data_IF_644973030344
#
_entry.id   IF_644973030344
#
_cell.length_a   1.000
_cell.length_b   1.000
_cell.length_c   1.000
_cell.angle_alpha   90.00
_cell.angle_beta   90.00
_cell.angle_gamma   90.00
#
_symmetry.space_group_name_H-M   'P 1'
#
loop_
_entity.id
_entity.type
_entity.pdbx_description
1 polymer ?
#
# COMPACT_ATOMS: atom_id res chain seq x y z
N UNK A 1 -13.35 -2.46 18.61
CA UNK A 1 -12.90 -1.19 17.96
C UNK A 1 -12.32 -1.61 16.45
N UNK A 2 -12.92 -0.79 15.51
CA UNK A 2 -12.18 -0.46 14.40
C UNK A 2 -10.98 0.48 14.10
N UNK A 3 -10.05 0.18 14.11
CA UNK A 3 -8.47 0.92 13.87
C UNK A 3 -8.88 1.90 12.61
N UNK A 4 -8.74 2.71 12.73
CA UNK A 4 -8.33 3.94 11.75
C UNK A 4 -7.65 3.25 10.55
N UNK A 5 -7.59 3.21 9.01
CA UNK A 5 -7.47 3.06 7.94
C UNK A 5 -6.28 4.41 7.57
N UNK A 6 -4.93 4.03 7.54
CA UNK A 6 -3.66 4.79 7.30
C UNK A 6 -3.39 4.50 5.75
N UNK A 7 -3.28 5.96 4.97
CA UNK A 7 -2.43 5.62 3.67
C UNK A 7 -1.27 5.73 3.53
N UNK A 8 -0.30 5.13 2.63
CA UNK A 8 0.74 5.46 1.93
C UNK A 8 1.15 5.46 0.33
N UNK A 9 1.63 6.36 -0.30
CA UNK A 9 1.82 6.17 -1.56
C UNK A 9 2.51 4.84 -2.11
N UNK A 10 1.98 4.62 -3.31
CA UNK A 10 2.88 3.51 -3.84
C UNK A 10 3.67 3.39 -5.14
N UNK A 11 4.43 2.28 -5.51
CA UNK A 11 5.73 3.01 -6.66
C UNK A 11 5.14 1.55 -7.73
N UNK A 12 5.13 1.81 -9.13
CA UNK A 12 5.41 1.02 -9.92
C UNK A 12 6.93 0.30 -9.73
N UNK A 13 6.65 -1.04 -10.26
CA UNK A 13 7.75 -1.90 -10.30
C UNK A 13 8.20 -2.28 -11.61
N UNK A 14 9.58 -2.76 -11.29
CA UNK A 14 10.66 -3.18 -12.31
C UNK A 14 10.44 -2.26 -14.05
N UNK A 15 11.40 -2.90 -14.87
CA UNK A 15 11.24 -2.21 -16.43
C UNK A 15 9.92 -2.32 -16.84
N UNK A 16 9.04 -3.52 -16.87
CA UNK A 16 7.45 -3.52 -17.44
C UNK A 16 6.56 -3.81 -16.35
N UNK A 17 6.43 -2.70 -15.62
CA UNK A 17 5.36 -2.74 -14.43
C UNK A 17 3.60 -3.21 -14.48
N UNK A 18 3.86 -3.23 -16.19
CA UNK A 18 2.16 -3.19 -16.42
C UNK A 18 2.25 -4.33 -18.06
N UNK A 19 1.12 -5.40 -17.65
CA UNK A 19 0.97 -6.20 -18.99
C UNK A 19 -0.45 -6.10 -19.05
N UNK A 20 -0.73 -5.31 -20.36
CA UNK A 20 -1.92 -5.10 -20.67
C UNK A 20 -2.49 -6.21 -20.85
N UNK A 21 -2.22 -7.31 -22.00
CA UNK A 21 -2.95 -8.44 -22.32
C UNK A 21 -3.57 -8.93 -20.80
N UNK A 22 -2.65 -9.31 -20.26
CA UNK A 22 -3.19 -10.49 -18.87
C UNK A 22 -3.33 -9.32 -17.85
N UNK A 23 -3.61 -7.78 -17.99
CA UNK A 23 -4.24 -6.48 -17.00
C UNK A 23 -3.65 -6.60 -16.26
N UNK A 24 -2.87 -7.16 -15.55
CA UNK A 24 -1.12 -7.16 -14.29
C UNK A 24 -0.57 -5.69 -14.31
N UNK A 25 -0.50 -5.26 -13.12
CA UNK A 25 0.16 -4.13 -13.03
C UNK A 25 1.28 -4.65 -11.05
N UNK A 26 2.41 -4.80 -11.67
CA UNK A 26 3.35 -4.72 -10.25
C UNK A 26 3.78 -3.43 -9.65
N UNK A 27 3.64 -3.46 -8.03
CA UNK A 27 4.00 -2.10 -7.56
C UNK A 27 4.37 -2.49 -6.44
N UNK A 28 5.17 -1.44 -5.67
CA UNK A 28 5.59 -1.93 -4.17
C UNK A 28 4.38 -1.09 -3.45
N UNK A 29 3.58 -1.78 -2.68
CA UNK A 29 2.59 -1.33 -1.80
C UNK A 29 3.04 -0.48 -0.66
N UNK A 30 4.70 -0.83 0.04
CA UNK A 30 5.18 -0.65 1.24
C UNK A 30 6.75 -0.13 1.39
N UNK A 31 6.90 0.71 2.18
CA UNK A 31 8.91 0.56 1.75
C UNK A 31 8.63 0.95 3.57
N UNK A 32 10.19 1.14 4.08
CA UNK A 32 10.22 1.01 5.63
C UNK A 32 11.09 2.67 5.80
N UNK A 33 10.87 3.32 4.95
CA UNK A 33 10.92 4.57 4.33
C UNK A 33 9.71 5.70 5.39
N UNK A 34 10.61 6.41 6.62
CA UNK A 34 9.69 6.91 7.49
C UNK A 34 9.42 8.20 6.60
N UNK A 35 8.13 8.41 7.06
CA UNK A 35 6.83 9.35 6.39
C UNK A 35 6.74 10.41 8.00
N UNK A 36 6.21 11.87 7.59
CA UNK A 36 5.88 12.87 8.70
C UNK A 36 4.57 12.48 8.80
N UNK A 37 3.70 12.12 10.07
CA UNK A 37 2.52 12.21 10.50
C UNK A 37 2.01 13.49 11.14
N UNK A 38 1.05 14.44 10.82
CA UNK A 38 0.23 15.39 11.60
C UNK A 38 -0.96 14.28 12.11
N UNK A 39 -0.95 14.21 13.29
CA UNK A 39 -2.65 14.05 14.16
C UNK A 39 -2.93 14.82 15.56
N UNK A 40 -3.72 15.72 14.94
CA UNK A 40 -4.23 16.67 15.99
C UNK A 40 -3.11 17.24 15.76
N UNK A 41 -2.64 17.41 17.52
CA UNK A 41 -1.24 18.46 17.57
C UNK A 41 -0.13 17.81 17.55
N UNK A 42 -0.13 16.39 17.00
CA UNK A 42 1.17 16.15 17.21
C UNK A 42 1.66 15.44 15.97
N UNK A 43 3.50 16.20 15.92
CA UNK A 43 3.68 15.71 14.48
C UNK A 43 5.01 14.78 14.65
N UNK A 44 4.98 13.68 14.10
CA UNK A 44 6.46 12.83 14.40
C UNK A 44 6.55 11.74 13.02
N UNK A 45 7.65 11.16 12.93
CA UNK A 45 7.92 10.21 11.34
C UNK A 45 7.43 8.78 11.99
N UNK A 46 6.95 8.30 11.15
CA UNK A 46 5.83 7.24 11.38
C UNK A 46 6.67 5.89 10.20
N UNK A 47 7.32 4.87 10.59
CA UNK A 47 8.64 4.07 9.81
C UNK A 47 7.32 2.81 9.90
N UNK A 48 7.46 1.50 8.83
CA UNK A 48 6.93 0.41 9.09
C UNK A 48 7.66 -0.37 8.85
N UNK A 49 7.51 -1.91 9.85
CA UNK A 49 8.56 -2.99 10.05
C UNK A 49 8.36 -3.57 9.09
N UNK A 50 8.92 -4.10 8.13
CA UNK A 50 8.89 -5.46 7.24
C UNK A 50 9.28 -7.01 7.61
N UNK A 51 9.90 -6.72 9.02
CA UNK A 51 9.74 -8.09 9.48
C UNK A 51 8.86 -9.02 9.72
N UNK A 52 9.32 -10.19 9.71
CA UNK A 52 8.31 -11.53 8.82
C UNK A 52 6.99 -11.50 9.95
N UNK A 53 7.09 -11.25 11.23
CA UNK A 53 6.57 -10.69 12.38
C UNK A 53 5.22 -9.94 11.97
N UNK A 54 5.58 -8.94 11.56
CA UNK A 54 5.54 -7.33 11.83
C UNK A 54 3.93 -7.27 10.96
N UNK A 55 3.44 -8.12 9.37
CA UNK A 55 2.73 -7.80 9.00
C UNK A 55 1.88 -8.81 8.65
N UNK A 56 0.41 -8.85 9.33
CA UNK A 56 -0.70 -9.32 9.05
C UNK A 56 -1.06 -10.12 7.88
N UNK A 57 -0.88 -10.98 7.19
CA UNK A 57 -0.71 -11.27 5.70
C UNK A 57 -2.09 -11.72 5.54
N UNK A 58 -2.98 -12.04 6.46
CA UNK A 58 -4.33 -12.74 6.71
C UNK A 58 -5.14 -12.79 5.18
N UNK A 59 -5.57 -11.52 5.09
CA UNK A 59 -5.78 -11.06 3.79
C UNK A 59 -5.16 -10.85 2.53
N UNK A 60 -4.12 -11.00 2.36
CA UNK A 60 -3.24 -11.13 0.82
C UNK A 60 -3.17 -12.57 0.54
N UNK A 61 -2.85 -13.28 1.58
CA UNK A 61 -3.36 -14.49 1.51
C UNK A 61 -3.98 -15.25 1.05
N UNK A 62 -5.69 -15.13 1.67
CA UNK A 62 -6.92 -15.01 0.77
C UNK A 62 -7.43 -14.69 -0.11
N UNK A 63 -6.76 -13.55 -0.96
CA UNK A 63 -6.74 -12.68 -2.05
C UNK A 63 -8.00 -12.05 -1.85
N UNK A 64 -8.00 -11.50 -0.52
CA UNK A 64 -9.33 -10.53 -0.27
C UNK A 64 -9.32 -9.14 -0.56
N UNK A 65 -7.92 -9.07 -0.97
CA UNK A 65 -7.62 -7.26 -0.79
C UNK A 65 -7.89 -7.19 -2.60
N UNK A 66 -8.65 -5.87 -2.36
CA UNK A 66 -9.68 -5.35 -3.74
C UNK A 66 -7.95 -4.37 -3.83
N UNK A 67 -8.14 -3.37 -5.17
CA UNK A 67 -7.71 -2.50 -5.87
C UNK A 67 -8.75 -1.47 -5.90
N UNK A 68 -9.00 -0.39 -5.14
CA UNK A 68 -10.03 0.28 -5.58
C UNK A 68 -9.70 1.54 -6.18
N UNK A 69 -10.65 2.30 -7.09
CA UNK A 69 -10.73 3.95 -7.42
C UNK A 69 -10.73 4.89 -5.90
N UNK A 70 -9.86 5.59 -5.76
CA UNK A 70 -10.00 6.96 -5.10
C UNK A 70 -10.24 5.96 -3.58
N UNK A 71 -9.91 4.78 -2.96
CA UNK A 71 -10.01 4.36 -1.74
C UNK A 71 -11.91 3.89 -1.74
N UNK A 72 -12.80 4.08 -2.71
CA UNK A 72 -13.89 4.17 -2.28
C UNK A 72 -14.08 2.34 -2.94
N UNK A 73 -15.02 1.69 -1.39
CA UNK A 73 -15.41 0.03 -1.52
C UNK A 73 -16.31 0.14 -2.78
N UNK A 74 -17.09 0.92 -2.91
CA UNK A 74 -18.36 0.88 -3.82
C UNK A 74 -17.67 0.51 -5.39
N UNK A 75 -16.29 1.16 -5.44
CA UNK A 75 -15.32 1.04 -7.18
C UNK A 75 -14.21 -0.12 -6.89
N UNK A 76 -14.32 -1.19 -6.95
CA UNK A 76 -13.73 -2.18 -7.16
C UNK A 76 -12.84 -2.05 -8.38
N UNK A 77 -11.71 -2.11 -8.75
CA UNK A 77 -11.81 -2.06 -10.07
C UNK A 77 -10.93 -2.85 -10.57
N UNK A 78 -10.01 -3.74 -9.73
CA UNK A 78 -8.70 -5.09 -9.47
C UNK A 78 -9.31 -5.76 -7.89
N UNK A 79 -7.86 -6.77 -8.07
CA UNK A 79 -7.65 -7.56 -6.97
C UNK A 79 -6.24 -7.60 -6.79
N UNK A 80 -5.27 -7.91 -5.47
CA UNK A 80 -4.27 -8.14 -5.34
C UNK A 80 -4.15 -9.95 -5.50
N UNK A 81 -3.58 -10.26 -6.67
CA UNK A 81 -3.61 -11.56 -7.26
C UNK A 81 -1.94 -12.54 -6.47
N UNK A 82 -1.33 -11.31 -6.29
CA UNK A 82 0.11 -12.06 -5.39
C UNK A 82 1.16 -10.87 -5.22
N UNK A 83 1.47 -11.27 -3.93
CA UNK A 83 2.45 -10.65 -3.45
C UNK A 83 3.57 -10.64 -2.40
N UNK A 84 4.45 -10.49 -2.07
CA UNK A 84 6.05 -10.48 -1.44
C UNK A 84 6.68 -9.27 -0.68
N UNK A 85 7.04 -10.27 0.07
CA UNK A 85 7.90 -8.65 1.31
C UNK A 85 9.04 -9.69 1.21
N UNK A 86 10.00 -8.64 0.74
CA UNK A 86 11.27 -8.66 0.87
C UNK A 86 12.40 -7.33 0.86
N UNK A 87 13.32 -7.11 1.43
CA UNK A 87 14.07 -5.74 0.79
C UNK A 87 13.61 -4.69 1.82
N UNK A 88 12.82 -4.84 2.86
CA UNK A 88 12.18 -3.74 3.33
C UNK A 88 10.98 -3.25 2.72
N UNK A 89 10.64 -3.99 1.99
CA UNK A 89 9.55 -3.41 0.65
C UNK A 89 8.36 -4.76 0.42
N UNK A 90 7.09 -3.90 0.90
CA UNK A 90 6.08 -5.29 0.46
C UNK A 90 5.52 -5.08 -1.26
N UNK A 91 5.33 -6.00 -1.92
CA UNK A 91 5.39 -6.25 -3.20
C UNK A 91 3.91 -7.29 -3.77
N UNK A 92 3.32 -6.20 -4.52
CA UNK A 92 2.24 -6.55 -5.14
C UNK A 92 2.07 -7.09 -6.60
N UNK A 93 1.05 -8.09 -6.92
CA UNK A 93 0.99 -8.02 -8.14
C UNK A 93 -0.56 -7.71 -7.94
N UNK A 94 -1.68 -6.83 -9.13
CA UNK A 94 -2.90 -6.77 -9.30
C UNK A 94 -3.10 -6.96 -10.28
N UNK A 95 -4.39 -7.51 -10.18
CA UNK A 95 -5.17 -7.57 -11.51
C UNK A 95 -6.44 -6.90 -11.70
N UNK A 96 -6.59 -6.31 -12.93
CA UNK A 96 -7.48 -5.35 -13.16
C UNK A 96 -9.18 -5.62 -14.04
N UNK A 97 -9.92 -5.27 -13.50
CA UNK A 97 -11.02 -6.18 -13.88
C UNK A 97 -11.29 -5.82 -15.25
N UNK A 98 -12.29 -6.29 -15.47
CA UNK A 98 -12.81 -6.25 -17.43
C UNK A 98 -13.52 -5.28 -17.32
N UNK A 99 -13.94 -5.07 -16.05
CA UNK A 99 -15.77 -3.89 -15.72
C UNK A 99 -14.99 -2.51 -16.00
N UNK A 100 -15.85 -1.48 -16.02
CA UNK A 100 -15.69 -0.22 -16.37
C UNK A 100 -14.65 0.36 -16.07
N UNK A 101 -14.83 0.54 -14.94
CA UNK A 101 -13.43 1.10 -13.42
C UNK A 101 -12.56 0.38 -14.04
N UNK A 102 -12.71 -1.15 -13.68
CA UNK A 102 -10.86 -1.37 -14.12
C UNK A 102 -10.30 -1.33 -15.22
N UNK A 103 -11.33 -1.23 -16.46
CA UNK A 103 -10.73 -0.34 -18.29
C UNK A 103 -10.43 0.84 -17.83
N UNK A 104 -11.28 1.61 -17.08
CA UNK A 104 -10.57 3.11 -17.29
C UNK A 104 -9.26 3.28 -15.98
N UNK A 105 -8.74 2.57 -15.20
CA UNK A 105 -7.91 2.59 -14.32
C UNK A 105 -6.58 1.93 -15.17
N UNK A 106 -6.71 0.92 -15.86
CA UNK A 106 -5.91 0.63 -16.80
C UNK A 106 -5.37 1.61 -17.80
N UNK A 107 -6.60 1.92 -18.54
CA UNK A 107 -6.03 2.87 -19.32
C UNK A 107 -5.37 4.23 -19.09
N UNK A 108 -5.87 4.50 -17.49
CA UNK A 108 -5.51 5.88 -16.80
C UNK A 108 -3.68 5.79 -16.28
N UNK A 109 -3.40 4.46 -16.19
CA UNK A 109 -1.66 4.07 -15.06
C UNK A 109 -1.04 3.51 -16.88
N UNK A 110 -1.59 2.67 -17.68
CA UNK A 110 -1.15 2.87 -18.87
C UNK A 110 -0.63 4.55 -19.79
N UNK A 111 -1.28 5.26 -19.47
CA UNK A 111 -1.17 6.42 -20.52
C UNK A 111 -0.75 7.58 -19.31
N UNK A 112 -0.37 7.18 -18.33
CA UNK A 112 0.70 7.95 -17.33
C UNK A 112 -0.73 9.07 -16.82
N UNK A 113 -1.95 8.70 -16.49
CA UNK A 113 -2.85 9.59 -16.30
C UNK A 113 -2.90 9.79 -14.72
N UNK A 114 -2.88 8.54 -14.28
CA UNK A 114 -2.99 8.00 -13.11
C UNK A 114 -1.35 7.94 -12.64
N UNK A 115 -0.95 8.52 -11.39
CA UNK A 115 0.36 8.59 -11.42
C UNK A 115 0.91 8.33 -9.50
N UNK A 116 -0.04 8.26 -9.35
CA UNK A 116 -0.79 8.29 -7.43
C UNK A 116 -1.42 7.10 -7.08
N UNK A 117 -0.55 6.32 -6.74
CA UNK A 117 -1.35 5.06 -6.12
C UNK A 117 -1.10 4.98 -4.53
N UNK A 118 -1.86 4.18 -3.87
CA UNK A 118 -1.62 4.13 -2.46
C UNK A 118 -2.48 3.34 -2.14
N UNK A 119 -2.21 2.23 -0.65
CA UNK A 119 -2.70 1.66 0.02
C UNK A 119 -2.94 1.85 1.47
N UNK A 120 -4.03 1.20 1.73
CA UNK A 120 -4.50 1.31 3.09
C UNK A 120 -4.22 0.55 4.09
N UNK A 121 -3.94 0.76 5.53
CA UNK A 121 -3.64 -0.16 6.44
C UNK A 121 -3.67 0.57 8.00
N UNK A 122 -3.98 -0.94 8.99
CA UNK A 122 -4.29 -0.48 9.83
C UNK A 122 -2.84 -0.94 11.06
N UNK A 123 -2.56 0.27 11.63
CA UNK A 123 -1.62 0.22 12.63
C UNK A 123 -2.20 -0.77 14.03
N UNK A 124 -1.60 -1.89 14.34
CA UNK A 124 -1.60 -2.60 15.13
C UNK A 124 -1.20 -2.48 16.97
N UNK A 125 0.17 -2.06 16.13
CA UNK A 125 1.50 -1.99 17.28
C UNK A 125 2.46 -1.07 16.93
N UNK A 126 3.05 -0.05 17.82
CA UNK A 126 3.62 0.87 17.82
C UNK A 126 4.26 1.50 18.34
N UNK A 127 5.70 1.92 18.45
CA UNK A 127 6.87 2.22 19.34
C UNK A 127 7.57 3.11 19.04
N UNK A 128 8.32 4.15 19.97
CA UNK A 128 8.72 5.14 19.96
C UNK A 128 10.25 4.38 19.47
N UNK A 129 10.89 4.68 18.41
CA UNK A 129 12.04 4.04 18.56
C UNK A 129 13.43 4.49 18.28
N UNK A 130 13.39 5.95 18.09
CA UNK A 130 14.47 7.17 18.09
C UNK A 130 13.91 8.92 17.70
N UNK A 131 14.38 9.57 16.93
CA UNK A 131 13.76 11.35 17.12
C UNK A 131 14.56 10.75 15.66
N UNK A 132 13.81 12.52 14.85
CA UNK A 132 14.42 12.62 13.27
C UNK A 132 13.88 14.03 12.94
N UNK A 133 15.25 14.75 13.05
CA UNK A 133 14.45 16.45 12.38
C UNK A 133 13.90 17.17 13.82
N UNK A 134 14.47 16.72 15.02
CA UNK A 134 13.66 17.09 16.46
C UNK A 134 12.69 16.84 16.45
N UNK A 135 11.95 15.71 15.97
CA UNK A 135 10.35 15.25 16.21
C UNK A 135 10.94 13.27 16.05
N UNK A 136 10.38 13.02 17.21
CA UNK A 136 9.92 11.88 17.81
C UNK A 136 9.43 10.45 16.61
N UNK A 137 10.49 9.76 15.98
CA UNK A 137 10.10 8.45 15.13
C UNK A 137 9.67 7.38 15.79
N UNK A 138 8.69 7.06 15.49
CA UNK A 138 7.94 5.40 15.53
C UNK A 138 7.91 5.19 14.60
N UNK A 139 8.11 3.26 14.99
CA UNK A 139 8.14 2.70 13.82
C UNK A 139 6.85 1.42 14.80
N UNK A 140 5.82 1.15 13.55
CA UNK A 140 4.98 0.21 13.71
C UNK A 140 5.40 -1.52 13.16
N UNK A 141 5.17 -1.19 14.44
CA UNK A 141 5.46 -3.17 14.78
C UNK A 141 4.99 -3.98 14.17
N UNK A 142 3.45 -3.54 13.87
CA UNK A 142 2.46 -4.59 13.53
C UNK A 142 1.75 -3.71 12.73
N UNK A 143 1.23 -4.37 11.79
CA UNK A 143 -0.07 -3.82 10.54
C UNK A 143 -0.45 -4.82 9.90
N UNK A 144 -1.84 -4.35 9.14
CA UNK A 144 -2.43 -5.41 8.31
C UNK A 144 -3.13 -4.71 7.25
#
# INVERSE_FOLDING_TARGET
MDLPIVTRALTLEGESPIDVDKRLIRMSFSSSEPILRHVETKVYYERLSHDLEAIDTTRLSNRSVPFLDGHDWNKVGGKVVDYAVRSEKGHATVKLSRNAIGTEMLNDIVDGVRTEISFGYKVLGMKKTGERDGKDEYTVTKWM
#
